data_IF_573985358420
#
_entry.id   IF_573985358420
#
_cell.length_a   1.000
_cell.length_b   1.000
_cell.length_c   1.000
_cell.angle_alpha   90.00
_cell.angle_beta   90.00
_cell.angle_gamma   90.00
#
_symmetry.space_group_name_H-M   'P 1'
#
loop_
_entity.id
_entity.type
_entity.pdbx_description
1 polymer ?
#
# COMPACT_ATOMS: atom_id res chain seq x y z
N UNK A 1 3.23 49.28 30.41
CA UNK A 1 3.71 50.04 31.38
C UNK A 1 3.40 49.69 33.04
N UNK A 2 1.95 49.43 33.35
CA UNK A 2 1.74 48.89 34.58
C UNK A 2 2.47 47.36 34.94
N UNK A 3 2.21 46.64 34.32
CA UNK A 3 2.79 44.89 33.72
C UNK A 3 4.64 45.02 33.76
N UNK A 4 5.08 45.86 33.38
CA UNK A 4 6.62 45.91 32.93
C UNK A 4 7.15 46.26 34.51
N UNK A 5 6.80 47.15 35.07
CA UNK A 5 7.27 47.86 36.10
C UNK A 5 6.89 46.80 37.13
N UNK A 6 6.14 46.08 37.27
CA UNK A 6 5.64 44.97 38.47
C UNK A 6 7.06 43.91 38.16
N UNK A 7 6.70 43.38 36.53
CA UNK A 7 7.39 41.94 36.26
C UNK A 7 9.28 42.67 36.53
N UNK A 8 10.15 43.50 36.19
CA UNK A 8 11.17 44.46 36.86
C UNK A 8 11.34 44.01 38.28
N UNK A 9 10.02 44.68 39.03
CA UNK A 9 10.12 44.52 40.31
C UNK A 9 10.39 43.38 40.89
N UNK A 10 9.35 42.11 41.00
CA UNK A 10 9.37 40.96 40.66
C UNK A 10 10.92 40.29 40.54
N UNK A 11 11.33 40.79 39.13
CA UNK A 11 12.98 40.21 38.71
C UNK A 11 13.88 40.74 39.35
N UNK A 12 14.04 41.62 40.20
CA UNK A 12 14.82 42.25 40.86
C UNK A 12 14.40 41.86 42.48
N UNK A 13 13.84 41.40 42.83
CA UNK A 13 13.46 40.61 44.00
C UNK A 13 13.83 39.29 44.37
N UNK A 14 13.26 38.40 43.51
CA UNK A 14 13.69 37.02 43.02
C UNK A 14 15.08 36.75 43.04
N UNK A 15 15.63 35.97 43.94
CA UNK A 15 16.99 35.37 44.27
C UNK A 15 17.16 34.25 42.59
N UNK A 16 18.50 34.48 42.16
CA UNK A 16 18.87 33.27 41.04
C UNK A 16 18.46 31.81 41.69
N UNK A 17 18.24 31.19 42.56
CA UNK A 17 17.65 30.45 42.96
C UNK A 17 16.04 30.05 42.57
N UNK A 18 15.27 31.04 43.30
CA UNK A 18 13.68 31.60 42.96
C UNK A 18 13.34 31.34 42.11
N UNK A 19 14.24 32.04 40.97
CA UNK A 19 13.97 32.34 39.32
C UNK A 19 14.35 30.77 38.92
N UNK A 20 15.43 29.90 39.02
CA UNK A 20 15.32 28.53 38.94
C UNK A 20 13.89 26.96 39.28
N UNK A 21 14.05 27.60 40.47
CA UNK A 21 13.10 26.80 40.82
C UNK A 21 11.53 27.37 40.77
N UNK A 22 11.23 28.21 39.86
CA UNK A 22 9.74 28.84 39.59
C UNK A 22 10.18 28.33 37.52
N UNK A 23 11.29 28.52 37.04
CA UNK A 23 11.23 27.94 35.56
C UNK A 23 11.34 26.27 35.97
N UNK A 24 11.65 25.61 37.15
CA UNK A 24 11.54 23.98 37.13
C UNK A 24 10.01 23.46 37.22
N UNK A 25 9.40 24.41 38.14
CA UNK A 25 7.63 24.38 38.93
C UNK A 25 6.85 24.52 37.30
N UNK A 26 7.42 25.51 36.72
CA UNK A 26 6.29 25.83 35.39
C UNK A 26 6.88 25.02 34.11
N UNK A 27 8.34 24.01 33.91
CA UNK A 27 8.85 23.05 32.81
C UNK A 27 7.45 21.83 33.34
N UNK A 28 7.63 21.54 34.85
CA UNK A 28 6.96 20.39 35.11
C UNK A 28 5.22 20.31 34.89
N UNK A 29 4.79 21.69 35.29
CA UNK A 29 3.07 22.11 34.77
C UNK A 29 3.45 21.67 33.22
N UNK A 30 4.13 22.40 32.47
CA UNK A 30 3.94 22.25 30.98
C UNK A 30 4.23 20.78 30.72
N UNK A 31 4.88 20.22 31.44
CA UNK A 31 5.11 18.20 30.96
C UNK A 31 3.75 18.14 31.30
N UNK A 32 3.16 17.92 32.49
CA UNK A 32 2.00 17.46 33.00
C UNK A 32 0.86 17.76 32.16
N UNK A 33 0.85 18.99 31.74
CA UNK A 33 -0.55 19.71 31.00
C UNK A 33 -0.23 19.44 29.79
N UNK A 34 0.86 18.68 28.86
CA UNK A 34 0.93 18.21 27.61
C UNK A 34 0.52 16.36 27.78
N UNK A 35 1.02 16.11 28.89
CA UNK A 35 0.96 14.69 28.88
C UNK A 35 -0.82 14.72 29.13
N UNK A 36 -1.20 15.50 29.71
CA UNK A 36 -2.91 15.79 30.14
C UNK A 36 -3.93 15.78 28.83
N UNK A 37 -3.36 16.64 27.66
CA UNK A 37 -3.69 17.31 26.79
C UNK A 37 -3.76 15.42 25.77
N UNK A 38 -2.97 14.87 25.88
CA UNK A 38 -2.55 13.94 25.17
C UNK A 38 -3.59 12.33 25.19
N UNK A 39 -3.96 12.47 26.80
CA UNK A 39 -5.31 11.58 27.47
C UNK A 39 -6.29 12.34 27.84
N UNK A 40 -6.35 13.40 27.42
CA UNK A 40 -8.56 13.89 27.62
C UNK A 40 -9.07 13.01 27.10
N UNK A 41 -8.85 12.24 26.10
CA UNK A 41 -9.86 11.49 25.16
C UNK A 41 -10.47 10.14 26.23
N UNK A 42 -9.92 9.83 27.18
CA UNK A 42 -9.58 8.99 28.10
C UNK A 42 -10.35 8.75 29.37
N UNK A 43 -11.74 9.60 29.37
CA UNK A 43 -12.74 9.59 29.81
C UNK A 43 -12.77 8.84 30.82
N UNK A 44 -13.14 7.56 30.74
CA UNK A 44 -13.78 6.29 31.82
C UNK A 44 -12.41 6.07 32.52
N UNK A 45 -11.27 6.03 32.11
CA UNK A 45 -9.49 5.83 32.88
C UNK A 45 -9.60 6.95 34.25
N UNK A 46 -10.15 8.11 33.63
CA UNK A 46 -10.56 8.97 34.87
C UNK A 46 -11.08 8.86 36.07
N UNK A 47 -12.13 8.22 35.88
CA UNK A 47 -13.24 8.13 36.00
C UNK A 47 -13.30 6.60 37.57
N UNK A 48 -12.56 5.76 37.62
CA UNK A 48 -11.78 4.97 38.36
C UNK A 48 -10.25 5.37 39.40
N UNK A 49 -9.68 6.45 38.96
CA UNK A 49 -8.70 6.89 39.56
C UNK A 49 -8.68 8.19 40.05
N UNK A 50 -9.32 9.14 39.71
CA UNK A 50 -9.74 10.40 40.20
C UNK A 50 -10.58 11.27 39.17
N UNK A 51 -11.31 12.23 39.33
CA UNK A 51 -11.69 13.58 38.19
C UNK A 51 -10.37 14.19 37.75
N UNK A 52 -10.79 14.95 36.06
CA UNK A 52 -9.76 15.58 35.53
C UNK A 52 -9.53 16.81 36.58
N UNK A 53 -10.09 17.40 37.07
CA UNK A 53 -10.02 18.08 38.43
C UNK A 53 -9.55 17.84 39.80
N UNK A 54 -9.40 16.75 39.98
CA UNK A 54 -8.25 16.31 41.06
C UNK A 54 -6.77 16.38 40.53
N UNK A 55 -6.86 15.94 39.08
CA UNK A 55 -5.74 15.53 38.55
C UNK A 55 -5.05 16.91 38.24
N UNK A 56 -5.63 17.56 37.52
CA UNK A 56 -5.30 19.45 37.58
C UNK A 56 -4.94 19.91 39.23
N UNK A 57 -5.32 19.30 39.95
CA UNK A 57 -5.16 20.04 41.64
C UNK A 57 -3.76 19.25 41.86
N UNK A 58 -3.65 17.95 41.88
CA UNK A 58 -2.54 17.35 41.92
C UNK A 58 -1.27 17.42 41.07
N UNK A 59 -1.26 18.00 39.83
CA UNK A 59 -0.43 18.45 39.34
C UNK A 59 0.13 20.16 39.83
N UNK A 60 -0.87 20.73 39.90
CA UNK A 60 -0.68 22.15 40.69
C UNK A 60 0.43 21.86 42.20
N UNK A 61 0.00 21.15 43.17
CA UNK A 61 0.21 20.51 44.18
C UNK A 61 1.67 20.57 43.72
N UNK A 62 1.87 19.35 43.23
CA UNK A 62 3.13 19.04 42.94
C UNK A 62 4.37 19.84 42.09
N UNK A 63 3.86 20.85 41.61
CA UNK A 63 4.69 22.39 41.09
C UNK A 63 5.16 22.81 42.44
N UNK A 64 4.61 23.51 43.45
CA UNK A 64 4.16 24.14 44.66
C UNK A 64 5.44 23.22 45.53
N UNK A 65 5.02 22.06 45.63
CA UNK A 65 6.02 21.32 46.19
C UNK A 65 7.53 21.25 46.11
N UNK A 66 7.38 21.05 44.43
CA UNK A 66 9.08 21.17 43.48
C UNK A 66 9.35 22.81 43.51
N UNK A 67 8.55 23.49 43.89
CA UNK A 67 9.35 24.97 44.12
C UNK A 67 9.27 25.25 44.96
N UNK A 68 8.89 24.93 46.66
CA UNK A 68 9.70 24.87 47.59
C UNK A 68 10.44 23.92 48.63
N UNK A 69 11.02 22.99 47.85
CA UNK A 69 12.01 21.89 47.95
C UNK A 69 13.07 22.07 47.28
N UNK A 70 12.93 23.26 45.59
CA UNK A 70 14.28 23.36 45.06
C UNK A 70 15.12 24.87 45.97
N UNK A 71 13.98 25.75 46.16
CA UNK A 71 14.44 27.20 46.77
C UNK A 71 15.15 27.03 47.59
N UNK A 72 15.40 26.22 49.00
CA UNK A 72 15.99 26.07 49.90
C UNK A 72 17.40 25.38 49.28
N UNK A 73 17.14 24.26 48.36
CA UNK A 73 18.17 23.82 47.88
C UNK A 73 19.57 24.01 46.96
N UNK A 74 18.75 25.24 46.04
CA UNK A 74 19.76 26.10 45.38
C UNK A 74 20.29 27.54 46.10
N UNK A 75 19.52 28.22 47.51
CA UNK A 75 20.07 28.99 48.11
C UNK A 75 21.17 28.23 49.02
N UNK A 76 22.28 28.50 48.42
CA UNK A 76 23.54 28.38 49.20
C UNK A 76 23.74 29.27 50.39
N UNK A 77 23.41 30.06 50.73
CA UNK A 77 23.56 31.18 51.72
C UNK A 77 23.18 30.54 52.88
N UNK A 78 22.15 29.55 53.15
CA UNK A 78 22.29 28.94 54.62
C UNK A 78 23.10 27.74 54.24
N UNK A 79 23.94 26.83 55.65
CA UNK A 79 24.31 25.80 55.71
C UNK A 79 23.42 25.10 56.64
N UNK A 80 22.29 24.55 55.90
CA UNK A 80 20.91 23.41 56.73
C UNK A 80 21.36 22.53 56.91
N UNK A 81 21.12 21.64 58.03
CA UNK A 81 21.35 20.42 57.88
C UNK A 81 20.35 19.53 57.01
N UNK A 82 21.22 18.54 56.37
CA UNK A 82 19.96 17.63 55.30
C UNK A 82 19.12 17.21 55.62
N UNK A 83 18.83 17.15 57.03
CA UNK A 83 17.53 16.55 57.77
C UNK A 83 16.51 17.55 57.37
N UNK A 84 16.44 18.76 57.14
CA UNK A 84 15.29 19.90 56.98
C UNK A 84 15.28 19.63 55.35
N UNK A 85 16.34 19.01 54.79
CA UNK A 85 15.80 19.17 53.22
C UNK A 85 15.38 17.61 52.80
N UNK A 86 15.62 16.39 53.56
CA UNK A 86 15.55 15.02 53.11
C UNK A 86 13.65 14.74 53.22
N UNK A 87 12.67 15.67 53.83
CA UNK A 87 10.98 15.31 53.79
C UNK A 87 10.76 16.04 52.39
N UNK A 88 11.45 16.91 52.25
CA UNK A 88 11.11 17.54 50.42
C UNK A 88 11.66 16.64 49.83
N UNK A 89 12.35 16.14 49.80
CA UNK A 89 12.77 15.26 48.89
C UNK A 89 11.80 14.21 48.79
N UNK A 90 11.66 13.66 49.86
CA UNK A 90 10.59 12.35 49.73
C UNK A 90 9.33 12.58 48.77
N UNK A 91 8.95 13.96 49.80
CA UNK A 91 7.40 14.03 49.36
C UNK A 91 7.59 14.42 47.24
N UNK A 92 8.39 14.97 47.46
CA UNK A 92 8.94 15.32 45.65
C UNK A 92 8.83 13.89 45.57
N UNK A 93 9.69 13.03 45.79
CA UNK A 93 9.70 11.57 45.37
C UNK A 93 8.75 10.84 45.02
N UNK A 94 7.51 11.21 46.47
CA UNK A 94 6.39 10.17 46.27
C UNK A 94 5.25 11.42 45.57
N UNK A 95 5.73 12.61 45.19
CA UNK A 95 4.24 12.75 43.54
C UNK A 95 5.18 12.72 42.22
N UNK A 96 6.45 12.54 42.18
CA UNK A 96 6.99 12.23 40.51
C UNK A 96 6.72 10.72 40.70
N UNK A 97 6.70 9.42 41.31
CA UNK A 97 6.16 8.09 41.40
C UNK A 97 4.91 8.15 41.21
N UNK A 98 3.85 9.20 42.05
CA UNK A 98 2.55 8.70 41.47
C UNK A 98 2.43 9.13 40.32
N UNK A 99 2.97 11.18 39.54
CA UNK A 99 2.31 10.90 38.51
C UNK A 99 2.87 10.09 37.47
N UNK A 100 4.31 9.26 37.81
CA UNK A 100 4.29 8.29 36.60
C UNK A 100 3.42 7.08 36.44
N UNK A 101 3.24 6.27 37.46
CA UNK A 101 2.03 5.69 37.99
C UNK A 101 0.85 6.31 37.55
N UNK A 102 0.35 7.06 37.51
CA UNK A 102 -0.62 7.44 36.96
C UNK A 102 -0.43 7.97 35.47
N UNK A 103 0.24 8.90 34.64
CA UNK A 103 0.76 8.76 33.20
C UNK A 103 1.27 7.75 32.63
N UNK A 104 1.90 6.38 33.13
CA UNK A 104 1.81 5.47 32.60
C UNK A 104 0.77 4.57 32.69
N UNK A 105 -0.36 4.43 31.94
CA UNK A 105 -1.08 3.48 32.25
C UNK A 105 -0.10 2.02 31.89
N UNK A 106 -0.66 1.19 33.31
CA UNK A 106 0.00 -0.32 33.17
C UNK A 106 -1.30 -1.03 31.81
N UNK A 107 -0.62 -1.64 31.05
CA UNK A 107 -1.27 -2.48 30.28
C UNK A 107 -2.49 -2.65 30.88
N UNK A 108 -3.85 -3.21 30.68
CA UNK A 108 -5.23 -3.30 31.19
C UNK A 108 -5.94 -3.99 30.21
N UNK A 109 -7.05 -4.81 30.26
CA UNK A 109 -8.01 -5.44 29.75
C UNK A 109 -9.15 -4.70 29.05
N UNK A 110 -9.59 -3.26 29.77
CA UNK A 110 -10.17 -2.13 29.52
C UNK A 110 -9.50 -1.12 28.00
N UNK A 111 -8.24 -0.96 28.58
CA UNK A 111 -7.55 -0.27 27.44
C UNK A 111 -7.51 -1.14 25.87
N UNK A 112 -7.55 -2.70 26.39
CA UNK A 112 -7.65 -3.16 25.09
C UNK A 112 -9.05 -3.27 24.46
N UNK A 113 -10.09 -3.42 25.49
CA UNK A 113 -11.24 -3.10 24.95
C UNK A 113 -11.91 -1.94 23.70
N UNK A 114 -10.92 -0.68 24.84
CA UNK A 114 -11.31 0.42 23.99
C UNK A 114 -10.50 0.71 22.52
N UNK A 115 -9.14 0.33 22.47
CA UNK A 115 -8.18 0.05 21.54
C UNK A 115 -9.15 -0.41 20.45
N UNK A 116 -10.18 -1.94 20.51
CA UNK A 116 -10.61 -2.34 20.10
C UNK A 116 -11.82 -2.09 19.53
N UNK A 117 -12.26 -1.41 20.28
CA UNK A 117 -13.45 -0.39 20.03
C UNK A 117 -13.58 0.60 19.29
N UNK A 118 -12.70 1.12 19.26
CA UNK A 118 -12.05 2.21 18.41
C UNK A 118 -11.56 1.65 16.97
N UNK A 119 -11.52 0.58 16.34
CA UNK A 119 -10.84 -0.14 15.63
C UNK A 119 -9.13 -0.26 15.58
N UNK A 120 -8.44 0.58 16.52
CA UNK A 120 -6.93 0.62 16.30
C UNK A 120 -6.44 -1.24 17.14
N UNK A 121 -6.68 -2.43 16.52
CA UNK A 121 -6.59 -3.20 16.47
C UNK A 121 -4.57 -3.90 16.65
N UNK A 122 -4.18 -2.86 16.29
CA UNK A 122 -2.37 -2.95 16.69
C UNK A 122 -2.37 -2.97 18.02
N UNK A 123 -2.79 -1.28 18.29
CA UNK A 123 -2.59 -1.14 19.53
C UNK A 123 -3.58 -2.05 20.72
N UNK A 124 -4.67 -2.50 20.18
CA UNK A 124 -5.07 -3.30 21.07
C UNK A 124 -4.38 -4.61 21.72
N UNK A 125 -3.84 -5.65 20.49
CA UNK A 125 -2.87 -6.65 20.07
C UNK A 125 -1.62 -6.09 21.18
N UNK A 126 -1.44 -5.31 21.41
CA UNK A 126 -0.06 -4.63 21.93
C UNK A 126 -0.24 -3.96 23.63
N UNK A 127 -1.23 -3.97 23.84
CA UNK A 127 -2.06 -4.05 25.29
C UNK A 127 -1.89 -4.89 25.22
N UNK A 128 -2.84 -5.97 24.77
CA UNK A 128 -2.72 -7.69 25.44
C UNK A 128 -1.46 -8.59 25.52
N UNK A 129 -0.68 -8.26 24.68
CA UNK A 129 0.81 -9.18 24.51
C UNK A 129 1.34 -8.64 26.07
N UNK A 130 1.28 -6.74 26.18
CA UNK A 130 1.95 -6.87 27.25
C UNK A 130 1.16 -7.42 29.25
N UNK A 131 -0.32 -7.57 29.00
CA UNK A 131 -0.46 -8.54 30.02
C UNK A 131 -0.46 -9.66 29.99
N UNK A 132 -0.42 -10.22 28.70
CA UNK A 132 -0.23 -11.80 28.82
C UNK A 132 1.61 -11.95 29.42
N UNK A 133 2.45 -11.29 28.51
CA UNK A 133 3.61 -11.41 29.35
C UNK A 133 3.95 -10.77 31.01
N UNK A 134 3.26 -10.70 31.68
CA UNK A 134 3.31 -9.80 33.07
C UNK A 134 2.41 -11.36 33.71
N UNK A 135 1.58 -11.95 33.09
CA UNK A 135 0.90 -13.11 33.62
C UNK A 135 -0.63 -12.53 34.46
N UNK A 136 -1.16 -11.96 33.52
CA UNK A 136 -2.22 -10.66 34.36
C UNK A 136 -3.27 -10.81 33.21
N UNK A 137 -3.35 -11.47 32.45
CA UNK A 137 -4.63 -11.87 31.58
C UNK A 137 -5.63 -12.71 32.96
N UNK A 138 -6.71 -11.92 33.15
CA UNK A 138 -7.82 -12.87 33.56
C UNK A 138 -8.67 -13.13 33.30
N UNK A 139 -9.86 -13.60 33.99
CA UNK A 139 -11.35 -13.94 33.46
C UNK A 139 -11.59 -13.16 32.50
N UNK A 140 -12.05 -13.30 31.39
CA UNK A 140 -12.58 -12.17 30.21
C UNK A 140 -11.76 -12.01 29.31
N UNK A 141 -10.35 -12.42 29.26
CA UNK A 141 -9.13 -12.18 28.48
C UNK A 141 -9.74 -12.92 27.04
N UNK A 142 -10.15 -14.31 27.20
CA UNK A 142 -10.24 -15.43 26.57
C UNK A 142 -11.05 -14.77 24.98
N UNK A 143 -11.98 -14.23 25.54
CA UNK A 143 -13.12 -13.53 23.90
C UNK A 143 -12.31 -12.41 23.52
N UNK A 144 -11.49 -11.52 24.26
CA UNK A 144 -10.84 -10.51 23.79
C UNK A 144 -9.55 -11.18 22.77
N UNK A 145 -8.59 -12.23 23.47
CA UNK A 145 -7.83 -12.83 21.86
C UNK A 145 -8.74 -13.32 21.10
N UNK A 146 -10.14 -14.15 21.11
CA UNK A 146 -10.65 -14.91 19.88
C UNK A 146 -11.09 -13.63 18.92
N UNK A 147 -11.17 -12.24 19.68
CA UNK A 147 -11.68 -11.11 18.71
C UNK A 147 -10.27 -10.77 18.16
N UNK A 148 -9.26 -11.00 18.77
CA UNK A 148 -8.07 -10.18 17.91
C UNK A 148 -7.41 -11.04 17.09
N UNK A 149 -7.50 -12.34 17.38
CA UNK A 149 -6.85 -13.46 16.27
C UNK A 149 -8.11 -13.28 14.83
N UNK A 150 -9.35 -13.56 14.98
CA UNK A 150 -10.10 -13.34 14.04
C UNK A 150 -9.98 -12.10 13.37
N UNK A 151 -9.56 -10.93 13.83
CA UNK A 151 -9.01 -9.86 13.06
C UNK A 151 -7.68 -9.89 12.12
N UNK A 152 -6.90 -10.33 12.99
CA UNK A 152 -5.26 -10.89 12.17
C UNK A 152 -5.19 -12.50 11.14
N UNK A 153 -6.45 -12.91 11.12
CA UNK A 153 -6.67 -13.62 10.07
C UNK A 153 -7.07 -12.81 8.93
N UNK A 154 -8.14 -11.87 9.50
CA UNK A 154 -8.74 -11.14 8.40
C UNK A 154 -7.48 -9.99 7.89
N UNK A 155 -6.80 -9.61 8.56
CA UNK A 155 -5.52 -8.74 7.84
C UNK A 155 -4.66 -9.27 6.92
N UNK A 156 -4.50 -10.44 7.49
CA UNK A 156 -3.71 -11.71 6.98
C UNK A 156 -4.39 -11.82 5.27
N UNK A 157 -5.61 -12.39 5.12
CA UNK A 157 -5.65 -12.87 4.35
C UNK A 157 -5.97 -11.22 3.08
N UNK A 158 -6.58 -9.96 3.53
CA UNK A 158 -6.63 -9.15 2.94
C UNK A 158 -4.60 -8.32 2.26
N UNK A 159 -3.69 -8.87 3.16
CA UNK A 159 -2.33 -8.69 3.10
C UNK A 159 -1.87 -9.23 1.99
N UNK A 160 -2.50 -10.68 1.81
CA UNK A 160 -2.01 -11.70 0.80
C UNK A 160 -2.78 -11.51 -0.33
N UNK A 161 -4.27 -10.84 -0.52
CA UNK A 161 -4.41 -10.67 -1.12
C UNK A 161 -4.06 -9.30 -1.68
N UNK A 162 -3.73 -8.37 -1.37
CA UNK A 162 -2.67 -6.86 -1.75
C UNK A 162 -1.71 -7.25 -2.55
N UNK A 163 -1.32 -8.37 -1.86
CA UNK A 163 0.49 -8.94 -2.22
C UNK A 163 0.14 -9.75 -3.62
N UNK A 164 -0.84 -10.49 -3.21
CA UNK A 164 -0.81 -11.03 -5.13
C UNK A 164 -0.96 -10.10 -5.89
N UNK A 165 -2.03 -8.86 -5.86
CA UNK A 165 -2.46 -8.29 -6.60
C UNK A 165 -1.22 -7.14 -6.71
N UNK A 166 0.01 -7.03 -6.14
CA UNK A 166 0.99 -6.17 -6.39
C UNK A 166 1.99 -7.16 -7.39
N UNK A 167 1.67 -8.29 -7.09
CA UNK A 167 2.67 -9.22 -7.89
C UNK A 167 2.03 -9.41 -9.25
N UNK A 168 0.72 -9.31 -9.40
CA UNK A 168 0.56 -9.29 -10.53
C UNK A 168 0.47 -7.86 -11.75
N UNK A 169 0.15 -6.69 -10.84
CA UNK A 169 0.20 -5.37 -11.37
C UNK A 169 1.92 -5.21 -11.54
N UNK A 170 2.80 -5.75 -11.00
CA UNK A 170 4.24 -5.56 -11.15
C UNK A 170 4.23 -6.40 -12.60
N UNK A 171 4.10 -8.02 -12.80
CA UNK A 171 3.97 -8.57 -13.78
C UNK A 171 3.67 -8.57 -15.01
N UNK A 172 2.35 -7.66 -15.00
CA UNK A 172 1.77 -6.12 -15.78
C UNK A 172 2.61 -5.37 -16.13
N UNK A 173 3.49 -4.68 -15.41
CA UNK A 173 3.95 -3.68 -15.80
C UNK A 173 5.62 -3.99 -16.49
N UNK A 174 6.13 -5.45 -15.83
CA UNK A 174 7.03 -6.22 -16.84
C UNK A 174 6.81 -6.63 -18.25
N UNK A 175 5.72 -6.57 -18.47
CA UNK A 175 5.26 -7.20 -19.56
C UNK A 175 5.28 -6.20 -20.26
N UNK A 176 4.29 -5.07 -19.75
CA UNK A 176 4.49 -3.79 -20.62
C UNK A 176 6.36 -2.65 -20.88
N UNK A 177 7.23 -3.32 -20.51
CA UNK A 177 8.41 -3.00 -20.03
C UNK A 177 9.04 -3.67 -21.27
N UNK A 178 9.24 -5.12 -20.91
CA UNK A 178 9.41 -6.44 -21.47
C UNK A 178 9.35 -7.07 -22.37
N UNK A 179 8.32 -6.54 -22.80
CA UNK A 179 7.64 -7.39 -24.72
C UNK A 179 6.97 -6.17 -25.52
N UNK A 180 7.89 -6.15 -26.98
CA UNK A 180 7.65 -6.05 -27.70
C UNK A 180 7.28 -7.38 -28.65
N UNK A 181 6.89 -8.33 -27.97
CA UNK A 181 6.39 -9.80 -28.89
C UNK A 181 5.29 -10.06 -28.17
N UNK A 182 4.15 -10.83 -28.97
CA UNK A 182 2.65 -10.90 -28.59
C UNK A 182 2.63 -12.27 -27.65
N UNK A 183 3.90 -12.76 -27.75
CA UNK A 183 4.01 -14.03 -27.66
C UNK A 183 3.77 -13.80 -25.77
N UNK A 184 3.95 -12.92 -24.81
CA UNK A 184 4.42 -12.34 -23.84
C UNK A 184 3.02 -12.15 -23.21
N UNK A 185 1.94 -11.11 -24.32
CA UNK A 185 0.85 -10.89 -23.54
C UNK A 185 0.07 -12.32 -23.40
N UNK A 186 0.39 -13.07 -24.45
CA UNK A 186 -0.75 -14.39 -24.33
C UNK A 186 -0.27 -15.42 -23.23
N UNK A 187 1.07 -15.29 -22.59
CA UNK A 187 0.70 -15.99 -21.52
C UNK A 187 0.71 -15.41 -20.92
N UNK A 188 0.73 -14.16 -20.46
CA UNK A 188 -0.18 -13.52 -19.04
C UNK A 188 -1.30 -13.22 -18.99
N UNK A 189 -2.17 -13.75 -20.24
CA UNK A 189 -3.66 -13.90 -20.61
C UNK A 189 -3.93 -15.21 -19.95
N UNK A 190 -3.32 -16.21 -19.97
CA UNK A 190 -3.15 -17.18 -19.49
C UNK A 190 -2.59 -17.33 -17.98
N UNK A 191 -2.17 -16.91 -17.18
CA UNK A 191 -1.31 -17.03 -16.07
C UNK A 191 -2.30 -16.26 -14.96
N UNK A 192 -3.10 -15.30 -15.23
CA UNK A 192 -3.88 -14.02 -14.51
C UNK A 192 -5.00 -15.14 -13.80
N UNK A 193 -5.56 -14.92 -12.50
CA UNK A 193 -6.73 -15.56 -12.13
C UNK A 193 -8.07 -14.49 -12.04
N UNK A 194 -7.57 -13.31 -12.24
CA UNK A 194 -8.72 -12.12 -12.11
C UNK A 194 -9.30 -12.04 -13.75
N UNK A 195 -10.26 -12.02 -13.57
CA UNK A 195 -11.71 -11.85 -15.12
C UNK A 195 -11.62 -10.63 -15.47
N UNK A 196 -10.96 -9.38 -14.89
CA UNK A 196 -11.43 -7.85 -15.75
C UNK A 196 -9.65 -7.95 -16.00
N UNK A 197 -8.76 -8.50 -15.15
CA UNK A 197 -7.04 -7.96 -15.64
C UNK A 197 -7.35 -8.82 -17.03
N UNK A 198 -7.82 -10.08 -17.10
CA UNK A 198 -7.88 -10.90 -18.26
C UNK A 198 -8.47 -10.13 -19.06
N UNK A 199 -9.57 -9.86 -19.46
CA UNK A 199 -10.05 -8.79 -20.03
C UNK A 199 -9.53 -7.81 -20.72
N UNK A 200 -8.63 -6.90 -19.77
CA UNK A 200 -8.34 -5.94 -20.14
C UNK A 200 -6.45 -6.26 -20.76
N UNK A 201 -5.89 -7.57 -20.22
CA UNK A 201 -4.80 -7.98 -21.50
C UNK A 201 -5.82 -8.38 -22.70
N UNK A 202 -6.47 -9.14 -23.23
CA UNK A 202 -7.21 -9.52 -24.41
C UNK A 202 -7.24 -8.27 -25.02
N UNK A 203 -8.09 -7.15 -24.33
CA UNK A 203 -7.75 -5.75 -24.92
C UNK A 203 -6.87 -5.15 -25.97
N UNK A 204 -5.81 -4.69 -24.47
CA UNK A 204 -4.57 -4.07 -25.19
C UNK A 204 -3.80 -5.21 -26.09
N UNK A 205 -3.89 -6.90 -25.98
CA UNK A 205 -3.32 -7.13 -26.76
C UNK A 205 -4.04 -7.32 -28.41
N UNK A 206 -5.17 -6.87 -28.34
CA UNK A 206 -5.81 -6.95 -29.19
C UNK A 206 -5.93 -5.35 -30.47
N UNK A 207 -5.77 -4.87 -29.44
CA UNK A 207 -5.30 -3.27 -29.70
C UNK A 207 -4.05 -2.99 -30.36
N UNK A 208 -3.01 -3.59 -29.69
CA UNK A 208 -1.30 -3.60 -30.49
C UNK A 208 -1.27 -4.55 -31.26
N UNK A 209 -2.08 -5.75 -31.96
CA UNK A 209 -1.78 -6.77 -32.80
C UNK A 209 -2.60 -6.12 -33.92
N UNK A 210 -3.84 -5.45 -33.83
CA UNK A 210 -4.07 -4.35 -35.48
C UNK A 210 -3.45 -3.12 -35.73
N UNK A 211 -2.42 -2.88 -34.81
CA UNK A 211 -1.59 -1.78 -34.87
C UNK A 211 -0.83 -2.42 -35.94
N UNK A 212 -0.16 -2.99 -35.77
CA UNK A 212 1.31 -4.23 -35.80
C UNK A 212 0.70 -4.60 -37.14
N UNK A 213 -0.49 -5.28 -37.31
CA UNK A 213 -1.15 -5.48 -38.67
C UNK A 213 -1.05 -4.72 -39.62
N UNK A 214 -1.75 -3.21 -39.21
CA UNK A 214 -1.66 -2.09 -40.25
C UNK A 214 -0.73 -1.31 -40.79
N UNK A 215 0.21 -1.86 -40.22
CA UNK A 215 1.97 -1.61 -40.72
C UNK A 215 2.24 -3.25 -41.57
N UNK A 216 2.07 -4.05 -41.29
CA UNK A 216 2.62 -5.21 -41.80
C UNK A 216 1.79 -5.48 -43.08
N UNK A 217 0.01 -4.86 -43.27
CA UNK A 217 -0.32 -4.76 -44.44
C UNK A 217 0.11 -4.17 -45.63
N UNK A 218 0.59 -2.33 -44.78
CA UNK A 218 1.07 -1.29 -45.59
C UNK A 218 2.09 -1.68 -46.73
N UNK A 219 3.29 -2.51 -45.42
CA UNK A 219 4.80 -3.59 -46.47
C UNK A 219 4.35 -4.34 -47.12
N UNK A 220 2.65 -5.10 -47.11
CA UNK A 220 2.61 -6.56 -47.83
C UNK A 220 3.43 -7.93 -47.25
N UNK A 221 3.69 -7.84 -45.85
CA UNK A 221 4.72 -8.32 -45.26
C UNK A 221 3.61 -9.50 -44.29
N UNK A 222 3.53 -11.02 -45.71
CA UNK A 222 3.15 -12.02 -45.43
C UNK A 222 3.29 -12.78 -44.60
N UNK A 223 4.74 -12.32 -43.50
CA UNK A 223 4.64 -13.79 -43.11
C UNK A 223 4.61 -13.16 -41.13
N UNK A 224 4.69 -11.84 -41.54
CA UNK A 224 4.27 -10.83 -40.14
C UNK A 224 2.80 -11.36 -40.24
N UNK A 225 2.11 -11.17 -41.03
CA UNK A 225 0.76 -11.40 -40.74
C UNK A 225 -0.04 -12.50 -40.34
N UNK A 226 0.92 -13.98 -40.96
CA UNK A 226 0.58 -15.17 -40.46
C UNK A 226 0.98 -15.48 -39.28
N UNK A 227 2.11 -14.76 -38.41
CA UNK A 227 2.41 -14.58 -36.84
C UNK A 227 1.34 -14.06 -36.33
N UNK A 228 0.94 -12.76 -36.74
CA UNK A 228 -0.25 -12.15 -35.85
C UNK A 228 -1.53 -12.79 -36.11
N UNK A 229 -1.84 -13.36 -37.03
CA UNK A 229 -2.96 -14.58 -36.76
C UNK A 229 -3.14 -15.98 -36.25
N UNK A 230 -1.85 -16.02 -35.61
CA UNK A 230 -1.21 -17.28 -35.32
C UNK A 230 -1.73 -16.73 -33.44
N UNK A 231 -0.91 -15.82 -33.36
CA UNK A 231 -0.37 -14.73 -31.43
C UNK A 231 -2.07 -14.43 -31.22
N UNK A 232 -3.39 -14.52 -32.53
CA UNK A 232 -4.47 -13.95 -32.62
C UNK A 232 -5.49 -15.05 -32.21
N UNK A 233 -5.14 -16.07 -32.53
CA UNK A 233 -6.43 -17.26 -32.46
C UNK A 233 -6.90 -17.45 -30.74
N UNK A 234 -8.13 -17.65 -31.23
CA UNK A 234 -8.88 -17.90 -29.99
C UNK A 234 -9.46 -16.68 -29.09
N UNK A 235 -8.77 -15.44 -29.30
CA UNK A 235 -8.59 -13.98 -28.92
C UNK A 235 -9.89 -13.06 -29.66
N UNK A 236 -9.83 -12.89 -31.09
CA UNK A 236 -10.42 -12.47 -32.43
C UNK A 236 -10.60 -13.17 -33.41
N UNK A 237 -11.21 -14.03 -33.30
CA UNK A 237 -10.99 -15.29 -34.87
C UNK A 237 -11.54 -14.37 -35.60
N UNK A 238 -12.67 -13.25 -36.04
CA UNK A 238 -12.34 -13.09 -37.27
C UNK A 238 -11.53 -12.12 -37.43
N UNK A 239 -10.66 -11.31 -36.23
CA UNK A 239 -9.66 -10.48 -36.63
C UNK A 239 -8.51 -11.72 -37.59
N UNK A 240 -8.26 -12.53 -36.84
CA UNK A 240 -7.00 -13.46 -36.95
C UNK A 240 -7.26 -14.00 -38.41
N UNK A 241 -8.33 -14.86 -38.74
CA UNK A 241 -9.43 -14.85 -40.13
C UNK A 241 -8.46 -14.33 -40.95
N UNK A 242 -8.95 -12.71 -40.72
CA UNK A 242 -8.42 -11.74 -41.86
C UNK A 242 -6.99 -11.43 -42.08
N UNK A 243 -6.09 -12.08 -41.02
CA UNK A 243 -4.46 -11.84 -41.02
C UNK A 243 -4.57 -12.94 -41.91
N UNK A 244 -4.68 -14.55 -41.38
CA UNK A 244 -4.13 -15.19 -42.30
C UNK A 244 -4.88 -15.06 -43.66
N UNK A 245 -5.92 -14.77 -43.96
CA UNK A 245 -6.51 -14.52 -45.35
C UNK A 245 -5.61 -13.82 -46.33
N UNK A 246 -5.06 -12.47 -45.60
CA UNK A 246 -4.25 -11.09 -46.46
C UNK A 246 -2.90 -12.39 -46.26
N UNK A 247 -1.98 -12.93 -45.33
CA UNK A 247 -0.85 -13.30 -45.58
C UNK A 247 -0.66 -14.29 -46.23
N UNK A 248 -1.72 -15.20 -46.52
CA UNK A 248 -1.50 -16.27 -48.05
C UNK A 248 -1.58 -15.89 -48.66
N UNK A 249 -2.48 -14.48 -49.03
CA UNK A 249 -2.37 -13.75 -50.37
C UNK A 249 -0.67 -12.97 -50.94
N UNK A 250 -0.22 -12.46 -49.85
CA UNK A 250 1.30 -11.68 -50.16
C UNK A 250 1.85 -13.07 -50.14
N UNK A 251 1.95 -14.04 -49.46
CA UNK A 251 3.12 -15.31 -49.45
C UNK A 251 2.64 -15.86 -50.93
N UNK A 252 1.39 -16.15 -51.23
CA UNK A 252 1.21 -16.54 -52.68
C UNK A 252 1.43 -15.53 -53.62
N UNK A 253 1.40 -14.38 -53.47
CA UNK A 253 2.23 -13.46 -54.59
C UNK A 253 3.85 -13.54 -54.66
N UNK A 254 4.38 -13.52 -53.41
CA UNK A 254 5.94 -13.95 -53.10
C UNK A 254 6.40 -15.26 -54.43
N UNK A 255 5.90 -16.17 -53.84
CA UNK A 255 5.76 -17.29 -54.36
C UNK A 255 5.79 -17.38 -55.31
N UNK A 256 4.35 -16.69 -56.25
CA UNK A 256 4.59 -16.64 -58.00
C UNK A 256 5.36 -15.91 -58.46
N UNK A 257 5.78 -14.69 -58.02
CA UNK A 257 7.20 -13.87 -58.18
C UNK A 257 8.55 -14.81 -58.23
N UNK A 258 8.65 -15.93 -57.42
CA UNK A 258 10.03 -16.36 -57.30
C UNK A 258 10.02 -17.84 -58.38
N UNK A 259 8.53 -17.86 -58.89
CA UNK A 259 8.59 -19.80 -59.60
C UNK A 259 8.06 -20.54 -59.06
N UNK A 260 7.68 -20.46 -57.63
CA UNK A 260 7.68 -21.68 -56.73
C UNK A 260 5.72 -22.25 -56.13
N UNK A 261 5.26 -22.96 -57.50
CA UNK A 261 4.23 -23.17 -58.03
C UNK A 261 3.16 -23.96 -56.92
N UNK A 262 4.15 -24.85 -56.31
CA UNK A 262 3.72 -25.41 -55.33
C UNK A 262 2.94 -24.79 -53.77
N UNK A 263 3.97 -23.72 -53.74
CA UNK A 263 3.68 -22.57 -52.80
C UNK A 263 2.36 -21.96 -52.90
N UNK A 264 2.24 -21.73 -54.41
CA UNK A 264 0.93 -20.55 -54.83
C UNK A 264 0.07 -21.69 -54.27
N UNK A 265 -0.03 -22.96 -55.56
CA UNK A 265 -1.25 -24.02 -54.81
C UNK A 265 -1.68 -24.27 -53.31
N UNK A 266 -0.80 -24.30 -52.50
CA UNK A 266 -0.92 -24.44 -50.79
C UNK A 266 -1.83 -23.04 -50.60
N UNK A 267 -1.29 -21.87 -50.87
CA UNK A 267 -1.89 -20.41 -50.45
C UNK A 267 -3.22 -20.34 -51.42
N UNK A 268 -3.46 -20.88 -52.37
CA UNK A 268 -5.08 -20.39 -53.14
C UNK A 268 -5.73 -21.36 -52.43
N UNK A 269 -5.33 -23.00 -51.99
CA UNK A 269 -6.54 -23.33 -51.00
C UNK A 269 -6.52 -23.68 -49.46
N UNK A 270 -5.55 -22.47 -49.16
CA UNK A 270 -5.80 -21.56 -47.74
C UNK A 270 -7.16 -20.58 -47.94
N UNK A 271 -6.55 -20.18 -48.89
CA UNK A 271 -8.04 -18.87 -49.45
C UNK A 271 -9.09 -20.02 -49.71
N UNK A 272 -9.48 -20.76 -50.30
CA UNK A 272 -10.90 -21.56 -50.72
C UNK A 272 -11.32 -21.74 -49.37
N UNK A 273 -10.60 -22.21 -48.81
CA UNK A 273 -11.13 -23.01 -47.48
C UNK A 273 -11.70 -22.03 -46.74
N UNK A 274 -10.78 -20.70 -46.68
CA UNK A 274 -10.88 -20.04 -45.68
C UNK A 274 -12.73 -19.10 -46.19
N UNK A 275 -13.46 -19.30 -46.05
CA UNK A 275 -15.12 -18.90 -46.44
C UNK A 275 -14.96 -17.29 -45.79
N UNK A 276 -15.31 -17.09 -47.16
CA UNK A 276 -15.62 -15.18 -47.31
C UNK A 276 -14.26 -14.37 -46.93
N UNK A 277 -13.79 -14.64 -47.86
CA UNK A 277 -12.86 -13.68 -48.65
C UNK A 277 -13.67 -12.26 -49.03
N UNK A 278 -13.10 -11.49 -48.25
CA UNK A 278 -13.39 -9.91 -48.60
C UNK A 278 -13.79 -9.88 -50.48
N UNK A 279 -14.52 -9.23 -51.09
CA UNK A 279 -14.61 -9.33 -52.77
C UNK A 279 -13.51 -8.29 -52.99
N UNK A 280 -12.72 -7.42 -52.28
CA UNK A 280 -11.96 -6.78 -53.04
C UNK A 280 -10.50 -8.26 -53.15
N UNK A 281 -10.40 -8.82 -52.18
CA UNK A 281 -9.61 -10.10 -52.60
C UNK A 281 -9.54 -10.87 -53.95
N UNK A 282 -10.89 -10.84 -54.46
CA UNK A 282 -11.27 -11.67 -55.63
C UNK A 282 -10.48 -11.43 -56.84
N UNK A 283 -10.43 -10.00 -57.22
CA UNK A 283 -9.17 -10.45 -58.71
C UNK A 283 -7.54 -10.66 -58.31
N UNK A 284 -7.35 -10.99 -56.91
CA UNK A 284 -5.92 -11.04 -57.03
C UNK A 284 -5.99 -12.74 -57.36
N UNK A 285 -6.81 -13.42 -56.37
CA UNK A 285 -7.51 -15.18 -56.52
C UNK A 285 -7.37 -15.47 -57.41
N UNK A 286 -7.80 -14.93 -58.14
CA UNK A 286 -8.17 -15.01 -60.01
C UNK A 286 -6.96 -14.83 -60.73
N UNK A 287 -6.51 -13.94 -60.55
CA UNK A 287 -4.85 -13.94 -60.67
C UNK A 287 -4.13 -14.82 -60.73
N UNK A 288 -3.93 -15.20 -58.93
CA UNK A 288 -2.92 -16.05 -58.87
C UNK A 288 -3.35 -17.51 -59.69
N UNK A 289 -4.85 -17.85 -59.52
CA UNK A 289 -5.24 -18.62 -60.52
C UNK A 289 -4.93 -19.05 -61.71
N UNK A 290 -5.39 -18.31 -62.31
CA UNK A 290 -5.01 -17.93 -63.77
C UNK A 290 -3.88 -18.22 -64.50
N UNK A 291 -2.53 -17.30 -63.07
CA UNK A 291 -1.05 -17.86 -63.38
C UNK A 291 -0.84 -19.09 -63.33
N UNK A 292 -0.99 -20.18 -62.60
CA UNK A 292 -1.31 -21.66 -61.59
C UNK A 292 -1.91 -21.94 -63.34
N UNK A 293 -3.05 -21.98 -63.46
CA UNK A 293 -3.76 -22.66 -64.96
C UNK A 293 -2.62 -22.59 -66.38
N UNK A 294 -2.14 -21.62 -66.23
CA UNK A 294 -1.21 -21.09 -67.60
C UNK A 294 0.17 -22.06 -67.67
N UNK A 295 0.78 -21.79 -65.99
CA UNK A 295 1.77 -22.66 -65.99
C UNK A 295 1.45 -24.22 -66.04
N UNK A 296 0.61 -24.83 -65.40
CA UNK A 296 0.19 -26.19 -66.27
C UNK A 296 -0.34 -26.73 -67.13
N UNK A 297 -0.33 -25.81 -68.32
CA UNK A 297 -0.88 -26.04 -69.64
C UNK A 297 0.96 -25.95 -70.31
N UNK A 298 1.50 -25.60 -69.54
CA UNK A 298 2.66 -25.83 -70.47
C UNK A 298 3.66 -26.99 -70.13
N UNK A 299 3.76 -28.10 -71.33
CA UNK A 299 4.08 -29.60 -71.21
C UNK A 299 5.47 -29.81 -70.80
N UNK A 300 6.08 -30.06 -69.49
CA UNK A 300 7.22 -30.22 -68.69
C UNK A 300 7.27 -30.61 -69.99
N UNK A 301 9.25 -30.73 -70.14
CA UNK A 301 10.18 -31.49 -71.24
C UNK A 301 10.58 -32.74 -70.78
#
# INVERSE_FOLDING_TARGET
>A
MLTDALTDALSSMLSRAAKFAAAAALGWLIVGWWLLSRYEDRGEWYADYASYDAILLGLGVSAVALFLALVPLLDRSRRRPLAVLLPGIVVLGCCVQIAVCWFYPAPSLDGVRVAAAAGDFVRAQAEFDALDADDRASEGAAELHELLLAQGKRDGEQLARKQADQADDHRLAQAGDASLKVATTLVLHRAWTDPDKQALARRRLLERARFIAEDAWTDHDGPALARIAEDTRGLDDDFSQQCETRAALEIGRSCAADGRWECVRAMLTKLEDGRALDPAFTPIVDQLRGVLEAVERVPTP
#
